data_IF_712845506639
#
_entry.id   IF_712845506639
#
_cell.length_a   1.000
_cell.length_b   1.000
_cell.length_c   1.000
_cell.angle_alpha   90.00
_cell.angle_beta   90.00
_cell.angle_gamma   90.00
#
_symmetry.space_group_name_H-M   'P 1'
#
loop_
_entity.id
_entity.type
_entity.pdbx_description
1 polymer ?
#
# COMPACT_ATOMS: atom_id res chain seq x y z
N UNK A 1 10.74 7.26 7.54
CA UNK A 1 9.04 7.31 7.97
C UNK A 1 8.77 6.44 8.74
N UNK A 2 8.31 5.84 10.06
CA UNK A 2 8.38 4.74 10.50
C UNK A 2 7.37 3.78 9.65
N UNK A 3 6.22 4.35 8.98
CA UNK A 3 5.93 4.35 8.22
C UNK A 3 5.95 2.71 7.09
N UNK A 4 6.84 3.21 6.46
CA UNK A 4 7.92 2.76 5.21
C UNK A 4 9.30 1.88 5.84
N UNK A 5 9.61 1.84 6.76
CA UNK A 5 11.15 1.54 7.32
C UNK A 5 10.04 -0.07 7.94
N UNK A 6 9.52 0.35 8.30
CA UNK A 6 8.72 -1.06 9.56
C UNK A 6 7.85 -2.14 8.64
N UNK A 7 7.21 -1.03 7.61
CA UNK A 7 5.80 -1.81 6.82
C UNK A 7 6.15 -1.89 5.30
N UNK A 8 7.73 -1.71 4.70
CA UNK A 8 7.69 -2.06 3.62
C UNK A 8 7.28 -3.57 2.80
N UNK A 9 7.25 -4.57 3.35
CA UNK A 9 6.72 -5.80 3.01
C UNK A 9 5.24 -6.00 3.28
N UNK A 10 4.46 -5.16 3.96
CA UNK A 10 3.22 -5.13 3.69
C UNK A 10 2.71 -4.08 1.78
N UNK A 11 3.25 -2.61 2.29
CA UNK A 11 3.16 -2.33 0.69
C UNK A 11 3.96 -2.78 -0.47
N UNK A 12 4.40 -3.76 -0.40
CA UNK A 12 5.21 -4.52 -1.38
C UNK A 12 3.70 -5.44 -1.93
N UNK A 13 3.21 -6.29 -0.82
CA UNK A 13 2.52 -7.04 -1.12
C UNK A 13 1.49 -6.64 -1.25
N UNK A 14 0.63 -5.01 -1.10
CA UNK A 14 0.05 -4.54 -1.09
C UNK A 14 -0.33 -4.00 -2.68
N UNK A 15 1.26 -3.54 -2.85
CA UNK A 15 1.17 -3.29 -4.18
C UNK A 15 1.40 -4.51 -5.97
N UNK A 16 1.65 -5.79 -5.24
CA UNK A 16 1.80 -7.02 -6.21
C UNK A 16 0.50 -7.48 -6.24
N UNK A 17 -0.41 -7.61 -5.21
CA UNK A 17 -1.66 -8.79 -4.94
C UNK A 17 -3.03 -7.42 -5.27
N UNK A 18 -2.93 -6.22 -5.14
CA UNK A 18 -4.38 -4.87 -5.14
C UNK A 18 -3.43 -3.93 -6.24
N UNK A 19 -2.62 -3.60 -6.09
CA UNK A 19 -1.92 -2.79 -7.11
C UNK A 19 -1.57 -3.13 -8.69
N UNK A 20 -1.68 -4.80 -8.87
CA UNK A 20 -1.60 -4.76 -10.49
C UNK A 20 -0.07 -5.09 -10.74
N UNK A 21 0.98 -4.48 -9.80
CA UNK A 21 1.80 -4.86 -10.29
C UNK A 21 2.88 -6.09 -9.56
N UNK A 22 2.65 -6.82 -10.16
CA UNK A 22 3.15 -8.46 -9.68
C UNK A 22 4.45 -8.61 -9.87
N UNK A 23 5.37 -7.60 -10.67
CA UNK A 23 6.47 -7.57 -10.68
C UNK A 23 7.41 -6.45 -9.75
N UNK A 24 6.61 -6.00 -9.17
CA UNK A 24 7.26 -5.01 -8.01
C UNK A 24 8.25 -5.59 -6.92
N UNK A 25 9.27 -5.33 -6.53
CA UNK A 25 10.41 -5.24 -5.68
C UNK A 25 10.61 -4.50 -4.49
N UNK A 26 10.00 -3.61 -4.45
CA UNK A 26 10.02 -2.72 -3.45
C UNK A 26 9.02 -1.82 -3.62
N UNK A 27 8.21 -1.40 -2.26
CA UNK A 27 7.37 -0.41 -2.31
C UNK A 27 7.29 0.75 -1.00
N UNK A 28 7.30 2.21 -1.28
CA UNK A 28 7.31 3.46 -0.87
C UNK A 28 5.99 3.92 -0.81
N UNK A 29 5.36 4.35 0.61
CA UNK A 29 4.36 4.97 0.77
C UNK A 29 4.49 6.29 0.62
N UNK A 30 4.22 7.15 -0.48
CA UNK A 30 4.08 8.54 -0.55
C UNK A 30 3.26 9.82 -0.25
N UNK A 31 1.99 9.06 0.00
CA UNK A 31 1.22 9.84 0.57
C UNK A 31 0.02 8.66 1.22
N UNK A 32 -0.81 9.37 2.11
CA UNK A 32 -2.10 8.61 2.61
C UNK A 32 -3.24 9.81 2.88
N UNK A 33 -4.09 9.39 2.23
CA UNK A 33 -5.59 10.43 2.33
C UNK A 33 -6.95 9.57 2.42
N UNK A 34 -7.99 10.10 2.88
CA UNK A 34 -9.27 9.61 3.11
C UNK A 34 -9.70 8.14 2.34
N UNK A 35 -9.09 8.09 1.20
CA UNK A 35 -9.67 6.90 0.51
C UNK A 35 -8.68 5.95 -0.12
N UNK A 36 -7.47 6.53 0.50
CA UNK A 36 -5.94 5.18 0.36
C UNK A 36 -4.96 5.93 0.72
N UNK A 37 -4.16 4.59 -0.11
CA UNK A 37 -2.43 4.84 -0.35
C UNK A 37 -1.96 4.82 -1.53
N UNK A 38 -1.08 6.41 -1.82
CA UNK A 38 -0.23 6.11 -2.47
C UNK A 38 0.93 6.00 -2.52
N UNK A 39 1.32 4.74 -3.55
CA UNK A 39 2.69 4.12 -3.44
C UNK A 39 3.69 4.49 -4.91
N UNK A 40 4.95 4.68 -4.63
CA UNK A 40 5.92 4.53 -5.43
C UNK A 40 6.71 2.98 -5.28
N UNK A 41 6.84 2.67 -6.70
CA UNK A 41 7.04 1.54 -6.95
C UNK A 41 8.50 0.85 -7.74
N UNK A 42 9.49 0.40 -6.88
CA UNK A 42 10.47 -0.19 -7.93
C UNK A 42 9.97 -1.79 -8.75
N UNK A 43 10.33 -1.49 -9.85
CA UNK A 43 9.76 -2.57 -10.89
C UNK A 43 11.30 -2.90 -11.42
N UNK A 44 11.42 -4.46 -12.02
CA UNK A 44 12.76 -4.31 -12.99
C UNK A 44 12.40 -3.83 -14.37
N UNK A 45 11.08 -3.04 -14.52
CA UNK A 45 10.71 -2.48 -15.96
C UNK A 45 11.15 -0.96 -15.52
N UNK A 46 11.40 -0.64 -14.29
CA UNK A 46 11.45 0.59 -13.95
C UNK A 46 10.91 1.42 -12.78
N UNK A 47 10.56 2.56 -12.54
CA UNK A 47 9.81 3.48 -11.49
C UNK A 47 8.33 3.25 -11.96
N UNK A 48 7.58 2.87 -11.04
CA UNK A 48 5.98 3.11 -10.79
C UNK A 48 5.43 3.23 -10.45
N UNK A 49 4.14 3.90 -10.53
CA UNK A 49 3.50 4.76 -9.25
C UNK A 49 2.24 3.79 -9.35
N UNK A 50 1.66 3.37 -7.85
CA UNK A 50 0.10 2.78 -8.15
C UNK A 50 -1.26 3.34 -6.87
N UNK A 51 -1.85 3.67 -6.76
CA UNK A 51 -2.89 3.79 -5.65
C UNK A 51 -3.48 2.75 -5.39
N UNK A 52 -3.31 2.49 -3.67
CA UNK A 52 -4.24 1.31 -3.18
C UNK A 52 -5.51 1.72 -2.48
N UNK A 53 -7.14 1.75 -2.59
CA UNK A 53 -8.18 2.17 -2.48
C UNK A 53 -8.23 1.46 -1.09
N UNK A 54 -8.82 2.02 0.47
CA UNK A 54 -9.38 1.17 1.37
C UNK A 54 -10.75 0.94 0.91
N UNK A 55 -10.79 -0.18 1.85
CA UNK A 55 -12.24 -1.08 1.52
C UNK A 55 -13.76 0.06 1.93
N UNK A 56 -13.44 1.37 2.37
CA UNK A 56 -14.30 2.29 2.60
C UNK A 56 -13.75 3.52 3.19
N UNK A 57 -14.22 4.61 2.50
CA UNK A 57 -13.51 5.92 2.98
C UNK A 57 -12.99 6.22 5.03
N UNK A 58 -12.19 6.38 5.01
CA UNK A 58 -12.26 6.63 6.29
C UNK A 58 -12.41 8.03 7.06
N UNK A 59 -12.92 8.20 7.83
CA UNK A 59 -13.52 9.72 8.79
C UNK A 59 -12.76 10.58 9.47
N UNK A 60 -11.49 9.85 10.07
CA UNK A 60 -10.46 10.14 11.35
C UNK A 60 -9.06 9.74 10.76
N UNK A 61 -7.76 9.94 11.25
CA UNK A 61 -6.30 9.60 11.14
C UNK A 61 -6.60 8.19 11.81
N UNK A 62 -7.45 8.30 13.01
CA UNK A 62 -7.75 6.89 14.17
C UNK A 62 -7.56 5.94 13.77
N UNK A 63 -8.18 5.87 12.10
CA UNK A 63 -9.11 4.71 11.12
C UNK A 63 -8.00 4.42 10.25
N UNK A 64 -6.90 5.23 9.84
CA UNK A 64 -5.62 4.81 9.05
C UNK A 64 -5.16 3.52 9.16
N UNK A 65 -4.98 3.25 9.94
CA UNK A 65 -4.09 2.24 10.58
C UNK A 65 -5.24 0.84 10.91
N UNK A 66 -6.06 0.89 11.00
CA UNK A 66 -7.17 -0.21 10.98
C UNK A 66 -7.15 -0.35 9.52
N UNK A 67 -7.75 0.63 8.51
CA UNK A 67 -7.79 0.25 7.16
C UNK A 67 -6.20 0.12 6.37
N UNK A 68 -5.44 0.09 6.86
CA UNK A 68 -4.02 -0.15 6.07
C UNK A 68 -3.91 -1.54 7.03
N UNK A 69 -4.19 -2.19 8.13
CA UNK A 69 -4.47 -3.58 8.51
C UNK A 69 -4.98 -4.48 7.77
N UNK A 70 -6.37 -3.68 7.51
CA UNK A 70 -7.26 -4.41 6.18
C UNK A 70 -6.41 -4.90 5.04
N UNK A 71 -5.99 -3.58 4.44
CA UNK A 71 -5.36 -3.57 3.07
C UNK A 71 -4.46 -5.09 3.30
N UNK A 72 -3.59 -5.12 4.37
CA UNK A 72 -2.28 -6.13 4.52
C UNK A 72 -2.89 -7.45 4.41
N UNK A 73 -4.18 -7.68 5.63
CA UNK A 73 -4.52 -8.85 5.19
C UNK A 73 -5.86 -9.42 3.87
N UNK A 74 -6.22 -8.52 3.10
CA UNK A 74 -6.78 -8.68 1.68
C UNK A 74 -5.30 -9.37 0.67
N UNK A 75 -4.19 -8.29 1.01
CA UNK A 75 -3.11 -9.01 -0.06
C UNK A 75 -2.43 -9.92 0.21
N UNK A 76 -2.93 -10.36 1.54
CA UNK A 76 -2.00 -11.57 2.14
C UNK A 76 -3.13 -13.22 2.54
N UNK A 77 -4.29 -12.67 1.41
CA UNK A 77 -5.30 -13.84 1.59
C UNK A 77 -5.80 -14.54 -0.17
N UNK A 78 -4.72 -13.75 -0.79
CA UNK A 78 -4.61 -14.46 -2.13
C UNK A 78 -3.54 -15.16 -2.08
#
# INVERSE_FOLDING_TARGET
>A
THLNDDHADSLLAMAQTLGGYPDATAATCTGADRYGLDLRLDTERGLAYTRIGYAAPIDSIDELRSAAVELTRRARAN
#
